data_IF_028862457609
#
_entry.id   IF_028862457609
#
_cell.length_a   1.000
_cell.length_b   1.000
_cell.length_c   1.000
_cell.angle_alpha   90.00
_cell.angle_beta   90.00
_cell.angle_gamma   90.00
#
_symmetry.space_group_name_H-M   'P 1'
#
loop_
_entity.id
_entity.type
_entity.pdbx_description
1 polymer ?
#
# COMPACT_ATOMS: atom_id res chain seq x y z
N UNK A 1 36.53 -14.11 6.79
CA UNK A 1 35.45 -14.38 7.76
C UNK A 1 36.51 -15.12 8.27
N UNK A 2 36.30 -15.26 9.88
CA UNK A 2 37.04 -15.81 11.13
C UNK A 2 35.90 -16.12 11.58
N UNK A 3 35.42 -17.24 12.86
CA UNK A 3 34.92 -17.96 14.39
C UNK A 3 35.87 -17.20 15.12
N UNK A 4 35.32 -16.72 16.25
CA UNK A 4 35.94 -16.21 16.88
C UNK A 4 36.06 -17.02 18.46
N UNK A 5 36.66 -17.26 18.93
CA UNK A 5 36.85 -18.29 20.40
C UNK A 5 35.44 -18.81 20.98
N UNK A 6 34.15 -17.37 21.10
CA UNK A 6 33.09 -18.27 21.33
C UNK A 6 31.81 -18.80 20.39
N UNK A 7 32.78 -18.72 18.98
CA UNK A 7 32.24 -19.59 17.84
C UNK A 7 31.15 -18.85 17.19
N UNK A 8 31.39 -17.10 16.90
CA UNK A 8 30.48 -16.22 16.54
C UNK A 8 31.19 -16.07 15.24
N UNK A 9 30.24 -15.73 13.75
CA UNK A 9 30.81 -15.29 12.65
C UNK A 9 31.71 -13.68 12.77
N UNK A 10 32.98 -13.67 12.31
CA UNK A 10 33.18 -12.50 12.40
C UNK A 10 34.00 -11.71 11.19
N UNK A 11 34.10 -10.69 10.93
CA UNK A 11 35.18 -10.11 10.05
C UNK A 11 36.39 -9.30 10.16
N UNK A 12 37.39 -10.10 10.36
CA UNK A 12 38.85 -9.26 10.09
C UNK A 12 38.93 -8.68 9.11
N UNK A 13 39.27 -7.18 9.37
CA UNK A 13 39.22 -6.19 9.00
C UNK A 13 40.58 -5.94 8.78
N UNK A 14 41.30 -5.76 7.27
CA UNK A 14 42.77 -5.41 7.47
C UNK A 14 42.81 -4.10 6.73
N UNK A 15 41.82 -3.32 6.61
CA UNK A 15 41.66 -2.27 6.13
C UNK A 15 40.20 -1.21 6.43
N UNK A 16 40.04 -0.23 7.13
CA UNK A 16 39.06 0.75 6.99
C UNK A 16 39.01 2.11 6.46
N UNK A 17 38.17 2.41 5.92
CA UNK A 17 38.06 3.90 5.59
C UNK A 17 36.93 4.13 5.61
N UNK A 18 37.18 5.67 6.46
CA UNK A 18 35.98 6.40 6.81
C UNK A 18 35.66 6.83 5.86
N UNK A 19 34.25 6.84 5.47
CA UNK A 19 34.02 7.69 3.92
C UNK A 19 33.21 9.12 4.65
N UNK A 20 32.83 9.39 5.60
CA UNK A 20 32.07 10.21 6.29
C UNK A 20 31.76 10.70 7.95
N UNK A 21 32.11 11.44 8.07
CA UNK A 21 31.37 11.70 10.00
C UNK A 21 30.18 12.03 10.19
N UNK A 22 29.43 11.43 10.80
CA UNK A 22 28.37 11.62 11.45
C UNK A 22 28.53 12.32 12.64
N UNK A 23 28.22 13.97 12.74
CA UNK A 23 27.77 14.71 13.47
C UNK A 23 26.97 14.94 14.77
N UNK A 24 26.20 13.99 14.20
CA UNK A 24 24.69 13.76 15.25
C UNK A 24 24.94 12.83 15.94
N UNK A 25 24.10 12.69 17.21
CA UNK A 25 24.20 10.98 17.64
C UNK A 25 22.33 10.26 16.94
N UNK A 26 22.98 9.17 17.02
CA UNK A 26 21.79 7.88 16.57
C UNK A 26 20.82 8.03 17.71
N UNK A 27 19.49 7.91 17.75
CA UNK A 27 18.70 7.15 18.84
C UNK A 27 19.22 6.78 19.50
N UNK A 28 18.99 6.50 20.65
CA UNK A 28 19.68 5.57 21.89
C UNK A 28 18.99 3.96 20.70
N UNK A 29 20.38 2.98 20.90
CA UNK A 29 20.36 1.62 20.39
C UNK A 29 18.74 0.11 20.99
N UNK A 30 18.56 0.55 22.35
CA UNK A 30 17.86 -0.37 23.19
C UNK A 30 16.26 0.16 23.30
N UNK A 31 16.09 1.48 23.17
CA UNK A 31 15.27 2.64 23.18
C UNK A 31 14.19 2.84 21.81
N UNK A 32 15.03 2.93 20.97
CA UNK A 32 14.21 3.37 19.63
C UNK A 32 13.90 4.96 19.63
N UNK A 33 12.77 5.34 18.85
CA UNK A 33 12.63 6.31 18.82
C UNK A 33 11.06 6.16 19.56
N UNK A 34 10.76 6.81 20.43
CA UNK A 34 9.48 6.71 21.15
C UNK A 34 7.96 7.64 20.64
N UNK A 35 8.62 8.75 20.64
CA UNK A 35 7.79 9.83 20.45
C UNK A 35 7.56 10.10 18.60
N UNK A 36 6.25 9.66 18.63
CA UNK A 36 5.76 9.46 17.39
C UNK A 36 5.38 10.57 16.20
N UNK A 37 5.62 11.59 16.43
CA UNK A 37 5.62 12.60 15.96
C UNK A 37 7.15 12.75 14.95
N UNK A 38 8.06 12.68 16.12
CA UNK A 38 9.27 11.94 15.56
C UNK A 38 9.79 11.05 14.59
N UNK A 39 8.86 9.62 14.91
CA UNK A 39 9.03 8.95 14.00
C UNK A 39 7.88 8.48 13.01
N UNK A 40 7.36 9.66 12.53
CA UNK A 40 6.41 10.05 11.02
C UNK A 40 7.61 11.28 10.87
N UNK A 41 8.14 12.37 11.19
CA UNK A 41 8.77 13.35 10.58
C UNK A 41 10.15 13.23 9.90
N UNK A 42 11.10 12.12 11.01
CA UNK A 42 12.07 11.81 10.66
C UNK A 42 12.31 10.44 10.30
N UNK A 43 11.06 9.92 9.38
CA UNK A 43 11.31 8.04 9.44
C UNK A 43 12.66 7.95 9.16
N UNK A 44 13.45 8.08 8.11
CA UNK A 44 14.73 7.74 8.09
C UNK A 44 15.82 7.35 9.72
N UNK A 45 15.15 8.25 10.80
CA UNK A 45 16.23 7.84 11.93
C UNK A 45 15.26 6.70 12.60
N UNK A 46 14.06 6.50 12.49
CA UNK A 46 13.25 4.88 12.95
C UNK A 46 13.03 4.02 12.32
N UNK A 47 13.76 3.92 10.74
CA UNK A 47 14.52 2.86 9.90
C UNK A 47 15.86 2.64 10.25
N UNK A 48 16.83 3.50 10.84
CA UNK A 48 18.01 3.41 11.12
C UNK A 48 17.77 2.51 12.57
N UNK A 49 16.73 2.69 13.82
CA UNK A 49 17.14 2.66 14.98
C UNK A 49 16.06 1.09 15.36
N UNK A 50 14.81 1.18 14.25
CA UNK A 50 14.03 -0.05 14.61
C UNK A 50 14.04 -0.83 13.50
N UNK A 51 13.96 -1.69 13.67
CA UNK A 51 14.11 -3.14 12.21
C UNK A 51 12.80 -3.37 11.94
N UNK A 52 12.36 -3.38 12.90
CA UNK A 52 10.46 -3.68 12.46
C UNK A 52 10.09 -3.16 11.83
N UNK A 53 9.81 -1.55 12.00
CA UNK A 53 9.81 -0.39 10.68
C UNK A 53 10.47 -0.74 9.26
N UNK A 54 11.50 -0.90 9.64
CA UNK A 54 12.48 -1.58 8.08
C UNK A 54 11.80 -2.38 7.53
N UNK A 55 11.38 -4.06 7.98
CA UNK A 55 11.04 -4.72 7.40
C UNK A 55 9.55 -4.31 6.96
N UNK A 56 8.49 -3.87 7.44
CA UNK A 56 7.36 -3.21 7.59
C UNK A 56 7.71 -2.65 5.87
N UNK A 57 8.42 -1.64 5.76
CA UNK A 57 8.02 -0.86 4.29
C UNK A 57 8.72 -1.52 3.44
N UNK A 58 10.04 -3.00 3.36
CA UNK A 58 10.33 -3.85 2.52
C UNK A 58 8.91 -5.01 2.33
N UNK A 59 8.27 -4.99 3.55
CA UNK A 59 6.83 -6.05 2.90
C UNK A 59 5.89 -5.68 2.26
N UNK A 60 5.74 -4.12 2.64
CA UNK A 60 4.39 -3.30 1.53
C UNK A 60 5.19 -3.20 0.14
N UNK A 61 6.39 -3.01 0.22
CA UNK A 61 6.91 -2.99 -1.52
C UNK A 61 6.87 -4.53 -1.89
N UNK A 62 6.79 -5.51 -1.18
CA UNK A 62 7.16 -6.86 -1.47
C UNK A 62 5.58 -7.09 -2.30
N UNK A 63 4.21 -6.70 -1.06
CA UNK A 63 3.05 -7.06 -1.16
C UNK A 63 3.20 -6.14 -2.74
N UNK A 64 3.12 -5.08 -3.05
CA UNK A 64 2.63 -3.95 -4.26
C UNK A 64 3.40 -4.92 -5.37
N UNK A 65 4.00 -5.29 -5.68
CA UNK A 65 5.05 -5.83 -6.28
C UNK A 65 4.34 -6.91 -6.87
N UNK A 66 4.11 -7.95 -5.96
CA UNK A 66 3.10 -9.06 -5.77
C UNK A 66 1.46 -9.21 -6.73
N UNK A 67 0.80 -8.30 -5.95
CA UNK A 67 -0.28 -7.90 -6.47
C UNK A 67 0.13 -7.33 -8.12
N UNK A 68 0.98 -6.80 -8.62
CA UNK A 68 1.12 -6.45 -10.31
C UNK A 68 1.59 -7.86 -10.70
N UNK A 69 2.32 -8.56 -10.23
CA UNK A 69 2.53 -9.83 -10.34
C UNK A 69 1.70 -10.78 -10.83
N UNK A 70 0.45 -10.75 -10.22
CA UNK A 70 -0.78 -11.97 -9.73
C UNK A 70 -1.57 -10.82 -11.54
N UNK A 71 -1.32 -9.52 -11.07
CA UNK A 71 -2.59 -9.43 -12.61
C UNK A 71 -1.95 -9.02 -13.62
N UNK A 72 -0.75 -8.90 -13.87
CA UNK A 72 -0.35 -9.46 -15.44
C UNK A 72 -0.20 -10.53 -15.41
N UNK A 73 0.09 -11.85 -14.96
CA UNK A 73 -0.36 -13.34 -14.63
C UNK A 73 -1.65 -13.14 -15.31
N UNK A 74 -2.77 -12.30 -15.27
CA UNK A 74 -4.15 -12.84 -15.42
C UNK A 74 -4.27 -11.68 -16.58
N UNK A 75 -3.25 -11.35 -17.32
CA UNK A 75 -3.41 -10.70 -18.75
C UNK A 75 -3.80 -9.24 -18.78
N UNK A 76 -3.96 -8.42 -16.95
CA UNK A 76 -4.20 -7.08 -17.37
C UNK A 76 -2.92 -6.50 -17.30
N UNK A 77 -3.33 -4.76 -17.89
CA UNK A 77 -2.58 -3.53 -18.76
C UNK A 77 -1.98 -3.24 -17.30
N UNK A 78 -0.44 -2.65 -16.99
CA UNK A 78 -0.66 -1.68 -15.98
C UNK A 78 -0.74 -0.67 -16.81
N UNK A 79 -1.52 0.91 -16.43
CA UNK A 79 -1.40 1.87 -17.20
C UNK A 79 -1.13 3.00 -16.22
N UNK A 80 -1.10 4.31 -16.83
CA UNK A 80 -0.76 5.51 -15.81
C UNK A 80 -1.76 6.31 -16.53
N UNK A 81 -2.57 7.10 -16.15
CA UNK A 81 -3.51 8.30 -16.30
C UNK A 81 -3.25 9.25 -15.75
N UNK A 82 -3.79 10.28 -16.09
CA UNK A 82 -2.79 12.04 -15.53
C UNK A 82 -3.85 12.18 -14.60
N UNK A 83 -2.54 12.73 -13.45
CA UNK A 83 -2.39 13.48 -12.38
C UNK A 83 -3.23 14.64 -12.32
N UNK A 84 -3.29 15.21 -13.52
CA UNK A 84 -3.96 16.52 -13.43
C UNK A 84 -5.50 17.12 -14.38
N UNK A 85 -6.39 17.09 -13.41
CA UNK A 85 -7.91 17.64 -14.31
C UNK A 85 -8.27 18.44 -14.60
N UNK A 86 -9.20 18.61 -15.13
CA UNK A 86 -10.05 20.24 -15.58
C UNK A 86 -11.11 19.75 -14.31
N UNK A 87 -11.53 19.00 -13.94
CA UNK A 87 -12.34 18.53 -13.30
C UNK A 87 -12.10 17.64 -12.21
N UNK A 88 -12.75 17.59 -11.08
CA UNK A 88 -12.57 16.40 -10.24
C UNK A 88 -13.99 15.31 -10.83
N UNK A 89 -13.62 14.13 -10.45
CA UNK A 89 -14.36 13.26 -10.89
C UNK A 89 -14.14 11.72 -10.60
N UNK A 90 -15.05 10.51 -11.02
CA UNK A 90 -14.46 9.05 -10.23
C UNK A 90 -15.07 8.66 -8.89
N UNK A 91 -15.19 10.07 -7.96
CA UNK A 91 -15.74 9.75 -6.31
C UNK A 91 -16.13 10.98 -5.71
N UNK A 92 -16.76 10.87 -4.71
CA UNK A 92 -17.42 11.56 -4.03
C UNK A 92 -15.97 12.17 -2.94
N UNK A 93 -15.29 13.22 -3.28
CA UNK A 93 -14.12 13.83 -2.17
C UNK A 93 -14.17 15.36 -2.92
N UNK A 94 -13.46 15.67 -1.96
CA UNK A 94 -12.70 17.34 -2.19
C UNK A 94 -11.41 17.05 -2.85
N UNK A 95 -11.37 17.90 -4.18
CA UNK A 95 -9.80 18.11 -4.78
C UNK A 95 -9.15 18.73 -4.06
N UNK A 96 -7.61 19.11 -4.43
CA UNK A 96 -6.93 19.83 -4.05
C UNK A 96 -7.00 20.92 -5.43
N UNK A 97 -7.02 22.11 -5.39
CA UNK A 97 -6.67 23.08 -6.69
C UNK A 97 -5.42 23.60 -7.16
N UNK A 98 -4.77 23.63 -8.07
CA UNK A 98 -3.53 24.45 -8.68
C UNK A 98 -4.04 24.90 -9.61
N UNK A 99 -2.96 25.68 -10.32
CA UNK A 99 -3.10 26.92 -11.33
C UNK A 99 -2.09 26.12 -12.42
N UNK A 100 -2.75 26.58 -13.40
CA UNK A 100 -1.57 25.70 -14.95
C UNK A 100 -0.82 27.03 -15.40
N UNK A 101 0.44 27.85 -15.05
CA UNK A 101 0.82 29.13 -15.47
C UNK A 101 0.26 29.70 -17.02
N UNK A 102 1.17 28.37 -17.77
CA UNK A 102 1.26 28.69 -19.10
C UNK A 102 -0.24 28.94 -20.11
N UNK A 103 -1.49 28.24 -19.92
CA UNK A 103 -3.01 28.09 -20.09
C UNK A 103 -3.57 29.20 -18.85
N UNK A 104 -2.84 29.72 -17.75
CA UNK A 104 -3.79 30.43 -16.77
C UNK A 104 -5.17 29.61 -17.03
N UNK A 105 -5.28 28.33 -16.48
CA UNK A 105 -6.60 27.80 -16.25
C UNK A 105 -5.98 27.17 -14.78
N UNK A 106 -7.41 27.16 -14.17
CA UNK A 106 -7.04 25.89 -12.07
C UNK A 106 -7.34 24.74 -13.03
N UNK A 107 -6.90 23.80 -12.19
CA UNK A 107 -6.74 22.11 -12.33
C UNK A 107 -6.62 21.65 -10.87
N UNK A 108 -6.96 20.21 -11.07
CA UNK A 108 -7.27 19.44 -10.02
C UNK A 108 -6.74 18.51 -10.06
N UNK A 109 -6.06 17.94 -8.69
CA UNK A 109 -5.08 16.66 -8.49
C UNK A 109 -6.37 15.66 -8.50
N UNK A 110 -6.16 14.90 -9.55
CA UNK A 110 -7.43 13.67 -9.43
C UNK A 110 -7.95 12.83 -7.82
N UNK A 111 -8.91 12.88 -7.79
CA UNK A 111 -9.26 12.18 -6.55
C UNK A 111 -10.05 10.63 -6.87
N UNK A 112 -9.47 9.82 -8.31
CA UNK A 112 -9.87 8.88 -8.47
C UNK A 112 -9.20 8.77 -9.82
N UNK A 113 -8.96 6.80 -10.16
CA UNK A 113 -8.85 6.74 -11.49
C UNK A 113 -9.75 6.57 -12.63
N UNK A 114 -10.72 6.06 -12.08
CA UNK A 114 -12.26 5.47 -12.78
C UNK A 114 -12.36 5.71 -13.87
N UNK A 115 -12.61 7.23 -14.04
CA UNK A 115 -13.04 7.98 -15.22
C UNK A 115 -12.14 7.20 -16.53
N UNK A 116 -10.64 7.27 -16.30
CA UNK A 116 -9.93 7.21 -17.30
C UNK A 116 -9.77 6.02 -17.79
N UNK A 117 -9.74 5.10 -16.67
CA UNK A 117 -9.67 3.95 -16.72
C UNK A 117 -10.84 2.89 -17.66
N UNK A 118 -12.34 3.77 -17.09
CA UNK A 118 -13.30 3.18 -18.23
C UNK A 118 -13.35 3.36 -19.32
N UNK A 119 -12.48 4.99 -20.15
CA UNK A 119 -12.09 5.26 -21.15
C UNK A 119 -11.57 4.63 -22.13
N UNK A 120 -10.38 3.90 -20.94
CA UNK A 120 -9.64 2.81 -21.63
C UNK A 120 -10.48 1.75 -21.94
N UNK A 121 -11.31 1.29 -21.53
CA UNK A 121 -12.00 -0.28 -21.78
C UNK A 121 -12.76 0.27 -22.89
N UNK A 122 -13.51 1.66 -22.85
CA UNK A 122 -14.09 2.15 -24.12
C UNK A 122 -13.16 1.96 -25.78
N UNK A 123 -12.12 2.23 -25.09
CA UNK A 123 -11.06 1.99 -26.23
C UNK A 123 -9.91 0.78 -26.57
N UNK A 124 -10.86 -0.33 -26.08
CA UNK A 124 -11.01 -1.50 -26.33
C UNK A 124 -9.79 -2.11 -25.67
N UNK A 125 -8.85 -1.76 -24.63
CA UNK A 125 -8.21 -2.60 -23.59
C UNK A 125 -9.37 -3.45 -23.05
N UNK A 126 -9.77 -4.02 -22.42
CA UNK A 126 -10.52 -5.11 -22.14
C UNK A 126 -9.82 -5.47 -20.44
N UNK A 127 -8.50 -5.46 -19.98
CA UNK A 127 -8.49 -5.25 -18.84
C UNK A 127 -7.22 -4.54 -18.23
N UNK A 128 -7.58 -3.59 -17.84
CA UNK A 128 -6.68 -2.07 -17.02
C UNK A 128 -6.43 -2.42 -15.57
N UNK A 129 -5.50 -2.18 -15.10
CA UNK A 129 -5.35 -1.49 -14.07
C UNK A 129 -4.27 -0.32 -13.46
N UNK A 130 -4.73 0.43 -12.63
CA UNK A 130 -3.32 1.27 -12.04
C UNK A 130 -3.23 1.53 -10.67
N UNK A 131 -1.74 1.22 -10.46
CA UNK A 131 -1.63 1.28 -8.89
C UNK A 131 -1.32 2.98 -8.75
N UNK A 132 -1.64 4.04 -8.18
CA UNK A 132 -1.51 5.19 -8.54
C UNK A 132 -1.53 6.40 -6.92
N UNK A 133 -1.11 7.35 -6.99
CA UNK A 133 -1.27 8.57 -5.85
C UNK A 133 -2.57 8.95 -6.36
N UNK A 134 -3.51 8.61 -5.43
CA UNK A 134 -4.98 9.71 -5.22
C UNK A 134 -4.88 10.82 -3.74
N UNK A 135 -5.45 11.80 -4.33
CA UNK A 135 -5.09 13.45 -3.31
C UNK A 135 -7.04 13.22 -3.49
N UNK A 136 -7.14 13.73 -1.88
CA UNK A 136 -8.33 13.82 -1.17
C UNK A 136 -7.25 15.02 -0.27
N UNK A 137 -8.32 16.38 -0.25
CA UNK A 137 -8.25 17.49 0.34
C UNK A 137 -9.54 17.47 1.56
N UNK A 138 -9.06 16.70 2.39
CA UNK A 138 -10.07 16.08 3.10
C UNK A 138 -9.20 16.01 4.98
N UNK A 139 -9.87 15.92 6.19
CA UNK A 139 -9.10 15.94 7.49
C UNK A 139 -7.97 14.53 7.54
N UNK A 140 -7.37 14.33 7.83
CA UNK A 140 -6.43 13.68 8.70
C UNK A 140 -6.61 13.05 9.90
N UNK A 141 -6.40 11.90 10.10
CA UNK A 141 -6.39 10.73 11.16
C UNK A 141 -5.12 9.70 11.04
N UNK A 142 -5.27 8.86 11.98
CA UNK A 142 -4.47 7.55 11.81
C UNK A 142 -4.69 7.12 10.66
N UNK A 143 -5.85 6.65 10.21
CA UNK A 143 -5.98 5.73 8.94
C UNK A 143 -6.23 6.47 7.34
N UNK A 144 -6.34 8.18 7.87
CA UNK A 144 -6.68 8.57 6.36
C UNK A 144 -5.75 9.67 6.41
N UNK A 145 -4.88 10.24 4.86
CA UNK A 145 -3.75 10.87 4.61
C UNK A 145 -4.19 11.56 3.00
N UNK A 146 -4.51 13.06 3.16
CA UNK A 146 -4.63 13.61 2.13
C UNK A 146 -4.06 13.41 0.43
N UNK A 147 -3.00 12.34 0.65
CA UNK A 147 -2.35 11.67 -0.59
C UNK A 147 -2.24 10.18 -0.25
N UNK A 148 -2.64 9.16 -0.64
CA UNK A 148 -2.37 7.77 -0.51
C UNK A 148 -2.27 6.67 -1.61
N UNK A 149 -1.59 6.06 -1.82
CA UNK A 149 -2.06 4.81 -2.82
C UNK A 149 -2.85 3.89 -3.26
N UNK A 150 -3.88 4.13 -4.17
CA UNK A 150 -5.07 2.84 -4.52
C UNK A 150 -4.53 2.71 -5.22
N UNK A 151 -5.10 1.47 -5.16
CA UNK A 151 -5.25 0.57 -7.29
C UNK A 151 -7.07 0.73 -7.66
N UNK A 152 -7.17 0.61 -8.96
CA UNK A 152 -8.18 0.71 -9.66
C UNK A 152 -7.60 -0.49 -10.70
N UNK A 153 -9.13 -0.89 -10.60
CA UNK A 153 -8.58 -2.66 -11.83
C UNK A 153 -10.22 -2.93 -12.56
N UNK A 154 -9.96 -2.81 -13.84
CA UNK A 154 -11.18 -2.53 -14.74
C UNK A 154 -11.29 -3.90 -15.82
N UNK A 155 -12.25 -4.62 -15.99
CA UNK A 155 -12.59 -5.85 -16.84
C UNK A 155 -14.01 -5.78 -17.57
N UNK A 156 -13.58 -5.67 -18.93
CA UNK A 156 -14.78 -5.72 -19.78
C UNK A 156 -15.56 -7.31 -19.70
N UNK A 157 -16.97 -7.13 -19.93
CA UNK A 157 -17.39 -8.50 -19.81
C UNK A 157 -17.13 -9.63 -18.54
N UNK A 158 -17.22 -8.38 -17.43
CA UNK A 158 -17.06 -9.11 -16.04
C UNK A 158 -18.28 -8.91 -15.53
N UNK A 159 -18.61 -9.28 -14.43
CA UNK A 159 -19.63 -9.26 -14.03
C UNK A 159 -19.30 -8.93 -12.00
N UNK A 160 -19.81 -8.45 -11.08
CA UNK A 160 -19.62 -8.79 -9.64
C UNK A 160 -18.72 -9.59 -9.41
N UNK A 161 -19.28 -11.12 -9.64
CA UNK A 161 -18.70 -12.19 -9.11
C UNK A 161 -17.14 -12.31 -9.50
N UNK A 162 -16.93 -12.05 -11.00
CA UNK A 162 -15.45 -11.78 -11.04
C UNK A 162 -14.76 -11.14 -10.32
N UNK A 163 -14.71 -9.88 -10.36
CA UNK A 163 -14.20 -9.02 -9.69
C UNK A 163 -14.28 -9.18 -7.99
N UNK A 164 -15.44 -9.64 -7.38
CA UNK A 164 -14.87 -10.66 -6.05
C UNK A 164 -13.84 -12.19 -6.09
N UNK A 165 -13.74 -12.67 -6.97
CA UNK A 165 -13.05 -14.02 -7.22
C UNK A 165 -11.55 -12.99 -7.48
N UNK A 166 -11.64 -11.85 -8.54
CA UNK A 166 -10.52 -11.70 -8.70
C UNK A 166 -9.73 -10.71 -7.07
N UNK A 167 -10.38 -10.10 -7.08
CA UNK A 167 -10.40 -9.33 -5.59
C UNK A 167 -9.43 -10.62 -4.62
N UNK A 168 -10.17 -11.75 -4.12
CA UNK A 168 -9.52 -12.80 -3.76
C UNK A 168 -8.56 -12.78 -3.65
N UNK A 169 -8.51 -13.35 -5.18
CA UNK A 169 -7.07 -14.60 -5.59
C UNK A 169 -5.56 -13.21 -5.44
N UNK A 170 -6.39 -11.57 -5.75
CA UNK A 170 -4.92 -10.84 -5.23
C UNK A 170 -5.04 -10.71 -3.88
N UNK A 171 -5.77 -11.04 -3.01
CA UNK A 171 -5.33 -11.21 -1.52
C UNK A 171 -4.52 -12.20 -1.14
N UNK A 172 -5.03 -13.48 -1.64
CA UNK A 172 -4.55 -14.58 -1.41
C UNK A 172 -3.04 -14.89 -1.94
N UNK A 173 -2.75 -14.16 -3.47
CA UNK A 173 -1.52 -14.66 -3.97
C UNK A 173 -0.51 -13.41 -2.81
N UNK A 174 -0.63 -12.11 -2.57
CA UNK A 174 -0.02 -11.19 -1.72
C UNK A 174 0.49 -12.11 -0.65
N UNK A 175 -0.52 -12.62 -0.33
CA UNK A 175 -0.42 -13.34 1.63
C UNK A 175 0.46 -14.60 1.43
N UNK A 176 0.35 -15.20 0.77
CA UNK A 176 0.93 -16.50 0.30
C UNK A 176 2.31 -16.15 0.07
N UNK A 177 2.58 -14.89 -0.63
CA UNK A 177 4.11 -14.69 -1.26
C UNK A 177 4.77 -13.93 0.15
N UNK A 178 4.21 -13.59 1.14
CA UNK A 178 5.05 -12.78 2.25
C UNK A 178 4.57 -13.87 3.73
N UNK A 179 3.57 -14.83 3.96
CA UNK A 179 3.54 -15.53 4.91
C UNK A 179 3.61 -17.16 4.74
N UNK A 180 3.49 -17.40 3.64
CA UNK A 180 3.25 -18.68 2.87
C UNK A 180 2.22 -19.66 3.27
N UNK A 181 2.06 -20.48 2.80
CA UNK A 181 0.82 -21.09 3.07
C UNK A 181 -0.28 -21.36 4.22
N UNK A 182 0.71 -21.03 5.07
CA UNK A 182 -0.18 -20.94 6.63
C UNK A 182 -0.86 -19.57 7.18
N UNK A 183 -1.76 -19.71 7.91
CA UNK A 183 -2.74 -18.71 8.98
C UNK A 183 -1.77 -16.69 9.15
N UNK A 184 -2.22 -16.15 9.01
CA UNK A 184 -1.73 -14.90 9.28
C UNK A 184 -1.90 -14.02 10.81
N UNK A 185 -1.35 -14.39 11.49
CA UNK A 185 -1.36 -13.83 12.77
C UNK A 185 -2.05 -12.05 12.73
N UNK A 186 -2.84 -11.25 13.18
CA UNK A 186 -2.80 -10.29 13.52
C UNK A 186 -3.32 -10.00 14.55
N UNK A 187 -3.11 -9.32 15.29
CA UNK A 187 -3.19 -9.05 16.26
C UNK A 187 -3.82 -9.98 17.53
N UNK A 188 -2.92 -11.34 17.46
CA UNK A 188 -3.43 -12.37 18.29
C UNK A 188 -4.68 -12.98 17.91
N UNK A 189 -4.82 -12.81 16.55
CA UNK A 189 -5.71 -13.46 15.91
C UNK A 189 -5.66 -14.16 14.76
N UNK A 190 -6.08 -15.60 14.99
CA UNK A 190 -5.51 -16.02 13.74
C UNK A 190 -6.42 -15.93 11.91
N UNK A 191 -6.19 -15.41 11.01
CA UNK A 191 -7.14 -15.27 10.04
C UNK A 191 -6.37 -16.03 8.43
N UNK A 192 -7.16 -16.95 8.60
CA UNK A 192 -7.10 -18.11 7.76
C UNK A 192 -7.55 -17.57 6.25
N UNK A 193 -6.72 -16.33 5.61
CA UNK A 193 -6.27 -15.95 4.20
C UNK A 193 -6.21 -16.66 3.07
N UNK A 194 -5.83 -17.82 2.99
CA UNK A 194 -5.54 -18.35 2.25
C UNK A 194 -6.58 -19.99 2.22
N UNK A 195 -7.58 -19.61 2.71
CA UNK A 195 -8.87 -20.46 2.57
C UNK A 195 -10.11 -19.52 1.79
N UNK A 196 -11.11 -20.09 0.72
CA UNK A 196 -11.92 -19.34 0.36
C UNK A 196 -12.82 -18.68 0.86
N UNK A 197 -12.84 -17.16 0.62
CA UNK A 197 -13.34 -15.97 1.24
C UNK A 197 -15.08 -15.99 1.27
N UNK A 198 -15.94 -15.83 2.50
CA UNK A 198 -17.25 -16.17 2.40
C UNK A 198 -17.68 -15.17 2.16
N UNK A 199 -18.80 -15.26 0.55
CA UNK A 199 -19.76 -14.69 0.21
C UNK A 199 -20.51 -14.22 1.09
N UNK A 200 -20.65 -13.00 1.33
CA UNK A 200 -21.91 -12.55 2.45
C UNK A 200 -22.45 -11.12 1.64
N UNK A 201 -24.19 -11.25 1.82
CA UNK A 201 -24.83 -10.12 1.48
C UNK A 201 -24.49 -8.78 2.46
N UNK A 202 -24.42 -7.87 1.09
CA UNK A 202 -24.03 -6.62 2.07
C UNK A 202 -24.52 -6.22 3.20
N UNK A 203 -26.25 -6.21 3.06
CA UNK A 203 -27.02 -6.22 3.93
C UNK A 203 -27.13 -6.89 5.81
N UNK A 204 -26.93 -8.23 5.27
CA UNK A 204 -26.52 -9.19 6.01
C UNK A 204 -25.35 -8.75 6.82
N UNK A 205 -24.05 -8.69 6.23
CA UNK A 205 -22.69 -7.79 6.77
C UNK A 205 -23.16 -7.05 7.54
N UNK A 206 -23.86 -5.90 7.39
CA UNK A 206 -23.57 -4.59 7.98
C UNK A 206 -24.70 -5.06 9.47
N UNK A 207 -26.15 -5.97 9.35
CA UNK A 207 -26.29 -6.29 10.71
C UNK A 207 -25.51 -7.11 11.32
N UNK A 208 -25.02 -8.00 10.98
CA UNK A 208 -23.77 -8.46 12.03
C UNK A 208 -22.85 -8.11 12.13
N UNK A 209 -22.37 -6.88 11.70
CA UNK A 209 -21.23 -6.24 12.27
C UNK A 209 -22.05 -4.98 13.27
N UNK A 210 -22.99 -4.30 13.44
CA UNK A 210 -23.74 -4.02 14.46
C UNK A 210 -24.43 -4.54 15.59
N UNK A 211 -24.77 -6.07 15.26
CA UNK A 211 -25.37 -6.90 16.40
C UNK A 211 -23.66 -7.08 17.54
N UNK A 212 -22.20 -7.05 16.99
CA UNK A 212 -21.32 -7.28 17.68
C UNK A 212 -20.97 -6.27 18.70
N UNK A 213 -21.38 -4.85 17.81
CA UNK A 213 -20.97 -3.69 18.56
C UNK A 213 -21.82 -3.24 19.96
N UNK A 214 -23.25 -3.62 19.63
CA UNK A 214 -23.93 -3.69 20.98
C UNK A 214 -23.73 -4.09 21.71
N UNK A 215 -23.45 -5.28 21.28
CA UNK A 215 -23.36 -6.83 22.96
C UNK A 215 -21.61 -6.57 23.77
N UNK A 216 -20.91 -5.25 23.53
CA UNK A 216 -19.64 -4.61 23.65
C UNK A 216 -20.13 -3.34 23.99
#
# INVERSE_FOLDING_TARGET
VMRTDMGELSIKATHITHLSKALRPLPEKFHGLSDVETIYRKRYLDLISNRESFERFVTRSKIISEIRRYLDGQGFLEVETPVLHNEAGGASARPFITHHNAQNIDMVLRIATELHLKRLIVGGMERVYEIGRIFRNEGMDATHNPEFTSIEVYQAYADYQDIMDLTEGIIQHAAKAIHGDGPVDYQGTEIKINEPFKRVHMAVSYTHLRAHETLM
#
